data_IF_900079279609
#
_entry.id   IF_900079279609
#
_cell.length_a   1.000
_cell.length_b   1.000
_cell.length_c   1.000
_cell.angle_alpha   90.00
_cell.angle_beta   90.00
_cell.angle_gamma   90.00
#
_symmetry.space_group_name_H-M   'P 1'
#
loop_
_entity.id
_entity.type
_entity.pdbx_description
1 polymer ?
#
# COMPACT_ATOMS: atom_id res chain seq x y z
N UNK A 1 -14.61 16.98 -4.15
CA UNK A 1 -14.92 18.08 -4.93
C UNK A 1 -13.08 17.91 -5.77
N UNK A 2 -13.11 18.34 -6.94
CA UNK A 2 -11.98 18.45 -7.76
C UNK A 2 -11.72 20.16 -7.46
N UNK A 3 -10.25 20.20 -6.67
CA UNK A 3 -9.70 21.37 -6.79
C UNK A 3 -8.31 21.40 -8.22
N UNK A 4 -8.70 22.47 -8.35
CA UNK A 4 -7.09 21.99 -9.30
C UNK A 4 -6.71 24.09 -9.12
N UNK A 5 -5.71 23.66 -8.97
CA UNK A 5 -4.04 24.66 -8.77
C UNK A 5 -4.58 24.38 -6.57
N UNK A 6 -5.00 23.09 -6.29
CA UNK A 6 -5.14 22.75 -4.57
C UNK A 6 -4.10 22.30 -4.15
N UNK A 7 -4.38 22.52 -2.83
CA UNK A 7 -3.21 21.97 -1.43
C UNK A 7 -4.04 21.27 -0.51
N UNK A 8 -2.86 20.60 0.54
CA UNK A 8 -3.87 20.14 1.90
C UNK A 8 -2.89 20.32 2.85
N UNK A 9 -3.10 20.84 3.82
CA UNK A 9 -2.64 21.49 5.29
C UNK A 9 -2.78 19.81 6.05
N UNK A 10 -1.06 19.55 6.67
CA UNK A 10 -1.40 18.29 7.37
C UNK A 10 -0.74 18.97 8.55
N UNK A 11 -1.29 18.44 9.76
CA UNK A 11 -0.59 18.90 11.30
C UNK A 11 -0.09 17.19 11.54
N UNK A 12 0.96 16.79 11.83
CA UNK A 12 0.94 15.37 12.29
C UNK A 12 0.59 14.44 11.34
N UNK A 13 -0.62 14.13 11.77
CA UNK A 13 -1.17 12.58 11.27
C UNK A 13 -2.72 13.47 10.63
N UNK A 14 -3.07 14.61 10.86
CA UNK A 14 -4.15 15.08 10.52
C UNK A 14 -4.16 15.77 9.56
N UNK A 15 -5.16 15.85 8.67
CA UNK A 15 -5.52 16.93 7.47
C UNK A 15 -6.09 17.88 8.38
N UNK A 16 -5.40 19.09 8.13
CA UNK A 16 -6.02 20.31 8.68
C UNK A 16 -7.02 20.77 8.19
N UNK A 17 -6.41 21.65 6.62
CA UNK A 17 -7.80 22.05 5.79
C UNK A 17 -6.76 21.63 4.17
N UNK A 18 -7.85 22.07 3.15
CA UNK A 18 -7.91 21.39 1.92
C UNK A 18 -8.72 23.15 1.31
N UNK A 19 -7.62 23.44 0.62
CA UNK A 19 -8.36 24.65 -0.34
C UNK A 19 -7.27 25.20 -1.52
N UNK A 20 -7.42 26.10 -1.88
CA UNK A 20 -6.34 26.61 -2.88
C UNK A 20 -5.47 26.71 -2.53
N UNK A 21 -3.66 27.05 -3.26
CA UNK A 21 -2.69 26.46 -3.26
C UNK A 21 -2.41 27.68 -2.23
N UNK A 22 -1.99 29.22 -3.20
CA UNK A 22 -2.43 30.53 -2.35
C UNK A 22 -2.97 30.61 -1.06
N UNK A 23 -4.03 30.55 -1.28
CA UNK A 23 -5.07 30.61 0.58
C UNK A 23 -4.42 30.14 1.42
N UNK A 24 -4.22 28.65 0.97
CA UNK A 24 -3.01 27.81 2.21
C UNK A 24 -2.10 28.28 2.69
N UNK A 25 -1.05 28.67 1.29
CA UNK A 25 0.13 29.49 1.65
C UNK A 25 0.21 30.99 2.55
N UNK A 26 -0.76 31.71 2.56
CA UNK A 26 -1.05 32.68 3.18
C UNK A 26 -1.43 32.29 4.77
N UNK A 27 -2.53 31.46 5.20
CA UNK A 27 -2.80 30.85 6.11
C UNK A 27 -2.16 29.92 7.09
N UNK A 28 -1.14 29.29 6.28
CA UNK A 28 -0.19 28.54 6.94
C UNK A 28 1.18 29.29 6.25
N UNK A 29 1.53 30.25 6.47
CA UNK A 29 3.04 30.76 5.79
C UNK A 29 4.14 30.29 6.33
N UNK A 30 4.56 29.65 7.85
CA UNK A 30 5.92 28.89 7.95
C UNK A 30 5.47 27.26 7.87
N UNK A 31 4.56 27.01 7.45
CA UNK A 31 4.41 25.33 7.14
C UNK A 31 5.73 25.09 5.71
N UNK A 32 6.31 23.59 6.22
CA UNK A 32 6.97 23.04 5.01
C UNK A 32 6.01 22.84 3.70
N UNK A 33 6.52 23.71 2.93
CA UNK A 33 5.96 22.82 1.39
C UNK A 33 6.42 21.98 0.20
N UNK A 34 5.27 20.59 0.32
CA UNK A 34 5.82 19.59 -0.45
C UNK A 34 5.19 19.83 -1.81
N UNK A 35 5.81 20.12 -2.77
CA UNK A 35 6.09 20.24 -4.02
C UNK A 35 5.18 18.42 -4.50
N UNK A 36 4.13 18.76 -5.32
CA UNK A 36 3.57 17.61 -5.53
C UNK A 36 3.54 17.62 -7.39
N UNK A 37 4.31 18.53 -7.78
CA UNK A 37 4.93 18.32 -9.10
C UNK A 37 4.35 18.30 -10.39
N UNK A 38 2.42 19.11 -10.35
CA UNK A 38 1.43 19.11 -10.76
C UNK A 38 1.12 17.55 -11.06
N UNK A 39 0.67 16.83 -9.97
CA UNK A 39 0.51 15.61 -9.71
C UNK A 39 -1.13 15.76 -8.70
N UNK A 40 -1.83 14.86 -8.89
CA UNK A 40 -2.86 14.32 -8.09
C UNK A 40 -2.89 14.07 -6.58
N UNK A 41 -3.55 15.27 -5.50
CA UNK A 41 -3.29 14.64 -4.39
C UNK A 41 -4.65 14.16 -3.89
N UNK A 42 -4.69 12.77 -3.81
CA UNK A 42 -5.61 12.22 -3.58
C UNK A 42 -5.84 10.62 -1.98
N UNK A 43 -6.87 10.49 -1.78
CA UNK A 43 -6.59 9.73 -0.70
C UNK A 43 -6.24 8.46 -0.95
N UNK A 44 -4.98 7.95 -0.09
CA UNK A 44 -4.38 6.55 -0.70
C UNK A 44 -5.79 5.48 -0.28
N UNK A 45 -4.80 4.25 -1.56
CA UNK A 45 -5.44 3.37 -1.90
C UNK A 45 -6.00 2.41 -0.60
N UNK A 46 -6.84 2.04 -0.01
CA UNK A 46 -7.14 0.94 1.10
C UNK A 46 -7.16 -0.37 0.21
N UNK A 47 -6.50 -1.22 0.94
CA UNK A 47 -6.31 -2.74 0.10
C UNK A 47 -7.30 -3.46 1.19
N UNK A 48 -8.74 -4.23 1.10
CA UNK A 48 -9.26 -4.28 1.84
C UNK A 48 -8.98 -6.03 2.18
N UNK A 49 -8.10 -6.90 1.52
CA UNK A 49 -7.31 -8.12 1.54
C UNK A 49 -6.68 -8.40 0.64
N UNK A 50 -5.46 -8.59 1.74
CA UNK A 50 -3.94 -9.16 1.23
C UNK A 50 -3.49 -10.26 1.98
N UNK A 51 -2.74 -11.17 1.48
CA UNK A 51 -1.57 -11.87 2.57
C UNK A 51 -0.34 -11.79 2.47
N UNK A 52 0.00 -10.82 3.36
CA UNK A 52 1.34 -10.43 3.18
C UNK A 52 2.41 -11.31 3.43
N UNK A 53 2.81 -11.70 4.05
CA UNK A 53 3.42 -13.36 4.50
C UNK A 53 3.76 -13.66 3.14
N UNK A 54 3.04 -14.32 2.16
CA UNK A 54 3.22 -14.97 0.87
C UNK A 54 3.66 -14.01 -0.50
N UNK A 55 3.82 -12.50 -0.43
CA UNK A 55 4.27 -12.08 -1.11
C UNK A 55 5.17 -12.49 -1.94
N UNK A 56 6.51 -13.15 -1.35
CA UNK A 56 7.38 -13.45 -2.38
C UNK A 56 7.49 -14.64 -3.43
N UNK A 57 6.14 -15.52 -2.65
CA UNK A 57 5.69 -16.57 -3.71
C UNK A 57 5.09 -16.46 -5.06
N UNK A 58 4.95 -14.80 -5.01
CA UNK A 58 4.25 -14.22 -6.64
C UNK A 58 5.47 -15.01 -7.83
N UNK A 59 3.52 -15.64 -8.73
CA UNK A 59 4.15 -16.27 -9.89
C UNK A 59 5.42 -18.38 -9.28
N UNK A 60 5.17 -18.47 -7.90
CA UNK A 60 5.33 -19.86 -7.86
C UNK A 60 4.36 -21.06 -8.79
N UNK A 61 4.82 -21.47 -9.28
CA UNK A 61 4.11 -22.55 -9.87
C UNK A 61 5.28 -23.99 -9.04
N UNK A 62 4.00 -24.99 -8.66
CA UNK A 62 4.19 -26.57 -8.53
C UNK A 62 4.54 -27.64 -9.73
N UNK A 63 5.01 -28.51 -9.50
CA UNK A 63 5.63 -29.63 -10.62
C UNK A 63 3.96 -30.12 -10.17
N UNK A 64 2.76 -30.46 -10.92
CA UNK A 64 2.04 -31.72 -11.09
C UNK A 64 0.59 -31.11 -11.79
N UNK A 65 -0.82 -31.78 -11.17
CA UNK A 65 -1.66 -31.23 -11.79
C UNK A 65 -2.45 -29.74 -11.22
N UNK A 66 -2.77 -28.71 -12.36
CA UNK A 66 -3.03 -27.41 -11.42
C UNK A 66 -4.19 -27.54 -10.87
N UNK A 67 -4.70 -26.98 -9.18
CA UNK A 67 -5.70 -27.62 -8.74
C UNK A 67 -6.83 -26.81 -9.10
N UNK A 68 -7.78 -27.25 -8.54
CA UNK A 68 -9.29 -27.20 -9.79
C UNK A 68 -10.26 -26.49 -8.85
N UNK A 69 -10.18 -26.66 -7.42
CA UNK A 69 -10.55 -25.45 -6.89
C UNK A 69 -9.64 -25.06 -5.41
N UNK A 70 -10.59 -24.27 -4.43
CA UNK A 70 -9.96 -23.46 -3.58
C UNK A 70 -9.23 -24.06 -2.40
N UNK A 71 -9.49 -25.76 -1.79
CA UNK A 71 -9.07 -26.51 -0.68
C UNK A 71 -7.62 -27.16 -1.63
N UNK A 72 -7.21 -27.48 -3.06
CA UNK A 72 -6.51 -28.46 -3.39
C UNK A 72 -5.43 -27.51 -3.68
N UNK A 73 -5.60 -25.49 -4.17
CA UNK A 73 -4.40 -24.75 -3.69
C UNK A 73 -3.83 -24.67 -2.30
N UNK A 74 -4.64 -24.88 -1.66
CA UNK A 74 -4.41 -24.54 -0.01
C UNK A 74 -3.93 -25.61 0.46
N UNK A 75 -3.82 -26.57 -0.07
CA UNK A 75 -3.44 -28.32 0.94
C UNK A 75 -2.08 -28.32 0.04
N UNK A 76 -1.74 -28.29 -1.29
CA UNK A 76 -0.72 -28.41 -2.22
C UNK A 76 0.21 -27.00 -2.57
N UNK A 77 -0.05 -26.19 -2.11
CA UNK A 77 1.07 -25.08 -1.74
C UNK A 77 0.72 -24.18 -0.84
N UNK A 78 -0.23 -23.60 -0.25
CA UNK A 78 -0.50 -22.51 0.82
C UNK A 78 -0.38 -23.45 2.58
N UNK A 79 -0.64 -24.20 3.16
CA UNK A 79 -0.36 -24.83 4.45
C UNK A 79 0.85 -25.60 4.21
N UNK A 80 1.42 -25.79 3.17
CA UNK A 80 2.95 -26.29 3.03
C UNK A 80 3.87 -25.05 3.19
N UNK A 81 3.76 -24.08 2.57
CA UNK A 81 4.33 -22.72 2.33
C UNK A 81 4.48 -22.29 3.87
N UNK A 82 3.02 -22.06 4.47
CA UNK A 82 2.57 -20.89 5.87
C UNK A 82 3.47 -22.13 6.63
N UNK A 83 3.81 -23.22 7.06
CA UNK A 83 4.33 -24.10 7.67
C UNK A 83 6.31 -24.45 7.69
N UNK A 84 6.80 -23.76 6.90
CA UNK A 84 7.78 -23.33 6.48
C UNK A 84 9.02 -22.07 6.68
N UNK A 85 7.71 -21.31 6.71
CA UNK A 85 8.09 -19.72 6.63
C UNK A 85 8.81 -19.29 8.15
N UNK A 86 9.92 -18.86 7.95
CA UNK A 86 10.22 -18.44 9.20
C UNK A 86 10.64 -16.39 9.23
N UNK A 87 10.52 -15.86 10.71
CA UNK A 87 10.40 -14.87 10.57
C UNK A 87 11.08 -14.09 9.40
N UNK A 88 12.31 -14.23 9.28
CA UNK A 88 13.08 -13.08 8.54
C UNK A 88 12.42 -13.95 7.32
N UNK A 89 11.76 -14.64 6.46
CA UNK A 89 10.89 -14.83 5.31
C UNK A 89 9.91 -13.64 5.34
N UNK A 90 8.45 -13.60 6.60
CA UNK A 90 7.37 -13.08 6.49
C UNK A 90 8.13 -11.88 6.49
N UNK A 91 8.96 -11.23 7.38
CA UNK A 91 9.33 -9.67 7.45
C UNK A 91 9.88 -9.29 5.78
N UNK A 92 10.61 -10.41 5.31
CA UNK A 92 10.93 -9.82 3.87
C UNK A 92 9.92 -9.46 2.75
N UNK A 93 8.89 -10.22 3.17
CA UNK A 93 7.75 -10.20 2.18
C UNK A 93 7.04 -9.15 2.86
N UNK A 94 6.57 -8.94 4.44
CA UNK A 94 5.80 -7.54 4.46
C UNK A 94 6.67 -5.95 4.11
N UNK A 95 8.07 -6.11 3.92
CA UNK A 95 8.64 -4.99 3.54
C UNK A 95 8.21 -5.02 2.18
N UNK A 96 8.55 -5.86 1.40
CA UNK A 96 8.09 -6.22 -0.67
C UNK A 96 7.04 -5.44 -0.43
N UNK A 97 5.67 -5.85 0.07
CA UNK A 97 4.42 -5.46 -0.09
C UNK A 97 4.25 -3.73 0.65
N UNK A 98 5.09 -3.38 1.33
CA UNK A 98 5.16 -2.24 2.16
C UNK A 98 5.81 -1.20 1.06
N UNK A 99 6.85 -1.07 0.86
CA UNK A 99 7.45 -0.62 0.23
C UNK A 99 7.94 -0.76 -1.28
N UNK A 100 7.02 -1.81 -1.99
CA UNK A 100 7.31 -2.22 -3.54
C UNK A 100 6.31 -1.95 -3.97
#
# INVERSE_FOLDING_TARGET
PIIYDGAVAIDGTQIVDIGKYDELCKAYANAEIIDAHGGLIMPGFINAHHHIYSALARGLSLPGPAPTNFGEILEGLWFYLDNKLTAPDVKASALLTYLG
#
